data_IF_534746472297
#
_entry.id   IF_534746472297
#
_cell.length_a   1.000
_cell.length_b   1.000
_cell.length_c   1.000
_cell.angle_alpha   90.00
_cell.angle_beta   90.00
_cell.angle_gamma   90.00
#
_symmetry.space_group_name_H-M   'P 1'
#
loop_
_entity.id
_entity.type
_entity.pdbx_description
1 polymer ?
#
# COMPACT_ATOMS: atom_id res chain seq x y z
N UNK A 1 93.62 16.35 -21.36
CA UNK A 1 92.49 16.93 -22.13
C UNK A 1 91.29 15.97 -21.88
N UNK A 2 90.83 14.52 -21.69
CA UNK A 2 89.79 14.13 -21.65
C UNK A 2 88.64 14.23 -20.24
N UNK A 3 89.39 13.91 -19.09
CA UNK A 3 88.80 14.79 -17.92
C UNK A 3 87.76 16.08 -17.92
N UNK A 4 88.40 17.01 -18.38
CA UNK A 4 87.44 17.76 -18.21
C UNK A 4 86.34 18.19 -19.49
N UNK A 5 86.22 17.16 -20.19
CA UNK A 5 84.47 17.16 -20.84
C UNK A 5 83.94 16.36 -20.64
N UNK A 6 84.16 15.01 -19.41
CA UNK A 6 83.61 14.20 -18.70
C UNK A 6 82.90 14.99 -17.84
N UNK A 7 83.47 15.80 -17.02
CA UNK A 7 82.79 16.87 -16.14
C UNK A 7 81.78 17.76 -16.27
N UNK A 8 81.97 18.18 -17.51
CA UNK A 8 81.15 19.40 -18.52
C UNK A 8 80.14 18.56 -19.23
N UNK A 9 80.07 17.40 -19.18
CA UNK A 9 78.61 16.81 -19.72
C UNK A 9 77.89 15.81 -18.79
N UNK A 10 78.72 15.68 -17.67
CA UNK A 10 77.91 15.19 -16.70
C UNK A 10 76.85 16.41 -15.84
N UNK A 11 77.75 17.44 -15.60
CA UNK A 11 77.23 18.42 -14.99
C UNK A 11 75.74 19.32 -16.10
N UNK A 12 75.88 19.04 -17.36
CA UNK A 12 75.32 19.48 -18.65
C UNK A 12 73.65 18.67 -18.35
N UNK A 13 74.57 17.12 -17.89
CA UNK A 13 72.85 16.40 -18.11
C UNK A 13 72.03 15.90 -16.90
N UNK A 14 72.84 16.46 -15.62
CA UNK A 14 72.54 16.42 -14.36
C UNK A 14 71.18 18.00 -14.77
N UNK A 15 71.32 18.73 -15.12
CA UNK A 15 70.71 20.16 -15.10
C UNK A 15 69.82 19.83 -16.33
N UNK A 16 69.57 19.10 -17.26
CA UNK A 16 68.66 18.40 -18.38
C UNK A 16 67.97 17.88 -17.59
N UNK A 17 68.05 16.79 -16.70
CA UNK A 17 67.28 15.72 -16.34
C UNK A 17 66.47 16.68 -14.75
N UNK A 18 67.11 17.67 -14.22
CA UNK A 18 66.46 18.22 -13.24
C UNK A 18 65.24 19.55 -14.09
N UNK A 19 65.47 20.07 -14.70
CA UNK A 19 64.65 20.91 -15.92
C UNK A 19 63.54 19.72 -16.08
N UNK A 20 63.73 18.62 -16.79
CA UNK A 20 62.40 17.89 -17.22
C UNK A 20 61.38 17.76 -16.26
N UNK A 21 62.16 17.42 -14.82
CA UNK A 21 61.75 16.71 -14.06
C UNK A 21 60.92 17.97 -13.20
N UNK A 22 61.37 18.79 -13.14
CA UNK A 22 60.51 20.25 -12.79
C UNK A 22 59.37 20.50 -13.95
N UNK A 23 59.74 20.51 -15.16
CA UNK A 23 58.56 20.45 -15.85
C UNK A 23 57.31 19.46 -15.82
N UNK A 24 57.55 18.47 -15.57
CA UNK A 24 56.54 17.30 -15.07
C UNK A 24 55.68 17.84 -13.70
N UNK A 25 56.85 18.06 -12.61
CA UNK A 25 55.96 18.58 -11.42
C UNK A 25 54.83 19.66 -11.40
N UNK A 26 55.37 20.72 -12.37
CA UNK A 26 54.65 21.86 -13.05
C UNK A 26 53.27 21.42 -13.44
N UNK A 27 53.55 20.54 -14.47
CA UNK A 27 52.86 20.20 -15.38
C UNK A 27 51.70 18.98 -14.42
N UNK A 28 52.13 18.60 -13.36
CA UNK A 28 51.12 17.87 -12.44
C UNK A 28 50.27 18.81 -11.43
N UNK A 29 50.78 20.37 -11.23
CA UNK A 29 50.44 21.10 -10.82
C UNK A 29 49.03 21.53 -11.24
N UNK A 30 49.55 21.72 -12.46
CA UNK A 30 48.27 22.48 -13.12
C UNK A 30 47.10 21.70 -13.15
N UNK A 31 47.50 20.34 -13.66
CA UNK A 31 46.20 19.24 -13.68
C UNK A 31 44.96 19.41 -12.11
N UNK A 32 45.71 19.96 -11.44
CA UNK A 32 44.90 20.14 -9.86
C UNK A 32 43.34 20.93 -10.18
N UNK A 33 43.89 22.10 -11.02
CA UNK A 33 43.26 23.35 -11.05
C UNK A 33 42.28 23.01 -11.96
N UNK A 34 41.76 21.40 -12.65
CA UNK A 34 40.97 21.27 -13.31
C UNK A 34 39.63 20.53 -12.96
N UNK A 35 39.75 20.18 -11.65
CA UNK A 35 38.63 19.56 -10.82
C UNK A 35 38.23 21.04 -9.60
N UNK A 36 36.45 21.30 -9.70
CA UNK A 36 35.90 21.98 -9.24
C UNK A 36 36.14 23.24 -9.25
N UNK A 37 35.33 23.86 -10.28
CA UNK A 37 34.89 25.12 -10.11
C UNK A 37 33.64 25.46 -9.62
N UNK A 38 33.90 25.38 -8.15
CA UNK A 38 32.29 25.31 -7.10
C UNK A 38 31.47 26.82 -7.48
N UNK A 39 30.36 26.95 -7.94
CA UNK A 39 28.91 27.92 -7.68
C UNK A 39 28.22 27.98 -6.78
N UNK A 40 28.23 29.23 -6.38
CA UNK A 40 26.74 29.69 -5.26
C UNK A 40 25.67 29.68 -6.81
N UNK A 41 25.20 28.63 -6.34
CA UNK A 41 23.79 28.55 -6.69
C UNK A 41 22.78 28.89 -6.21
N UNK A 42 21.98 30.36 -6.65
CA UNK A 42 20.85 31.13 -5.78
C UNK A 42 19.97 30.53 -6.84
N UNK A 43 18.52 29.83 -6.17
CA UNK A 43 17.40 30.30 -6.33
C UNK A 43 16.13 30.29 -6.25
N UNK A 44 15.16 30.54 -6.66
CA UNK A 44 14.01 30.00 -6.30
C UNK A 44 12.61 29.24 -6.07
N UNK A 45 12.07 28.62 -6.00
CA UNK A 45 11.43 27.55 -6.10
C UNK A 45 9.37 27.70 -5.86
N UNK A 46 9.35 27.55 -6.66
CA UNK A 46 7.57 27.85 -6.92
C UNK A 46 6.35 26.57 -7.12
N UNK A 47 5.38 26.76 -6.88
CA UNK A 47 4.27 25.96 -7.50
C UNK A 47 3.77 26.67 -8.56
N UNK A 48 2.77 25.58 -9.36
CA UNK A 48 1.92 26.34 -10.37
C UNK A 48 1.31 27.55 -10.51
N UNK A 49 0.73 27.85 -8.82
CA UNK A 49 0.06 28.78 -9.23
C UNK A 49 1.13 30.14 -9.02
N UNK A 50 2.67 29.78 -8.45
CA UNK A 50 3.53 31.08 -8.06
C UNK A 50 3.39 31.15 -7.15
N UNK A 51 2.95 30.07 -6.06
CA UNK A 51 3.34 30.55 -4.57
C UNK A 51 4.81 30.20 -4.71
N UNK A 52 5.35 30.68 -3.40
CA UNK A 52 6.80 30.31 -2.89
C UNK A 52 6.16 28.73 -2.50
N UNK A 53 7.62 28.13 -2.55
CA UNK A 53 7.22 26.27 -2.01
C UNK A 53 8.24 26.45 -0.39
N UNK A 54 7.99 27.16 0.53
CA UNK A 54 8.47 26.57 1.81
C UNK A 54 8.99 25.60 2.12
N UNK A 55 10.34 25.20 2.84
CA UNK A 55 11.15 23.83 3.09
C UNK A 55 10.79 22.59 2.17
N UNK A 56 10.79 23.18 0.45
CA UNK A 56 11.23 22.33 -0.37
C UNK A 56 12.60 21.75 0.08
N UNK A 57 13.21 20.36 -0.32
CA UNK A 57 14.49 19.76 -0.23
C UNK A 57 15.36 19.79 -1.17
N UNK A 58 16.51 20.60 -1.25
CA UNK A 58 17.46 20.86 -2.77
C UNK A 58 18.96 19.82 -2.78
N UNK A 59 18.92 19.43 -3.05
CA UNK A 59 20.39 18.38 -3.34
C UNK A 59 20.98 18.05 -4.36
N UNK A 60 22.59 18.20 -4.39
CA UNK A 60 22.91 17.80 -5.42
C UNK A 60 22.66 16.10 -5.50
N UNK A 61 22.88 15.76 -6.55
CA UNK A 61 22.66 14.18 -6.91
C UNK A 61 23.46 13.75 -6.92
N UNK A 62 23.66 12.35 -5.84
CA UNK A 62 24.69 11.41 -6.05
C UNK A 62 25.56 12.27 -4.86
N UNK A 63 25.12 13.09 -4.16
CA UNK A 63 25.85 13.68 -2.80
C UNK A 63 25.28 13.68 -1.60
N UNK A 64 25.46 14.05 -0.56
CA UNK A 64 24.66 14.51 0.70
C UNK A 64 24.53 16.03 1.08
N UNK A 65 25.38 16.74 0.21
CA UNK A 65 25.18 18.55 -0.40
C UNK A 65 23.80 18.64 -0.89
N UNK A 66 23.31 19.68 0.49
CA UNK A 66 22.10 20.00 -0.15
C UNK A 66 21.59 21.15 1.19
N UNK A 67 20.57 21.74 0.82
CA UNK A 67 20.19 22.77 1.73
C UNK A 67 18.26 22.86 1.45
N UNK A 68 18.17 23.62 2.30
CA UNK A 68 16.37 23.90 2.23
C UNK A 68 15.67 25.11 1.86
N UNK A 69 14.77 25.33 0.87
CA UNK A 69 13.93 26.72 0.88
C UNK A 69 13.63 27.48 2.06
N UNK A 70 13.72 28.43 2.21
CA UNK A 70 13.30 29.59 3.06
C UNK A 70 12.04 29.72 3.16
N UNK A 71 11.07 30.92 3.88
CA UNK A 71 10.01 31.40 3.89
C UNK A 71 9.51 32.16 2.42
N UNK A 72 10.13 32.63 1.26
CA UNK A 72 10.44 33.11 -0.17
C UNK A 72 10.12 32.30 -0.70
N UNK A 73 10.69 30.56 -0.63
CA UNK A 73 11.02 30.00 -0.98
C UNK A 73 12.40 29.84 -2.04
N UNK A 74 13.30 30.79 -1.32
CA UNK A 74 14.67 31.10 -2.11
C UNK A 74 15.26 29.75 -1.39
N UNK A 75 16.83 29.59 -2.13
CA UNK A 75 18.07 28.39 -1.42
C UNK A 75 18.89 29.10 -2.00
N UNK A 76 20.12 28.40 -0.94
CA UNK A 76 21.61 29.08 -1.32
C UNK A 76 22.15 27.65 -0.83
N UNK A 77 22.97 26.97 -2.11
CA UNK A 77 23.65 25.49 -2.12
C UNK A 77 24.85 25.92 -3.05
N UNK A 78 25.94 25.19 -2.58
CA UNK A 78 26.95 25.46 -3.38
C UNK A 78 27.60 24.03 -3.90
N UNK A 79 27.54 23.47 -5.61
CA UNK A 79 27.53 23.09 -6.17
C UNK A 79 28.41 23.06 -7.44
N UNK A 80 29.16 22.40 -7.85
CA UNK A 80 29.71 22.52 -9.50
C UNK A 80 29.34 22.58 -10.38
N UNK A 81 29.58 23.58 -11.05
CA UNK A 81 29.30 23.50 -12.37
C UNK A 81 28.74 22.21 -13.49
N UNK A 82 28.08 22.03 -13.96
CA UNK A 82 27.55 20.96 -14.44
C UNK A 82 26.55 19.49 -13.36
N UNK A 83 26.56 20.05 -12.23
CA UNK A 83 26.14 18.98 -11.45
C UNK A 83 24.79 19.12 -11.22
N UNK A 84 23.88 18.15 -11.09
CA UNK A 84 22.08 17.96 -11.22
C UNK A 84 21.76 18.26 -9.67
N UNK A 85 21.15 19.17 -10.04
CA UNK A 85 20.33 19.29 -8.69
C UNK A 85 18.68 18.66 -8.73
N UNK A 86 18.32 18.04 -7.53
CA UNK A 86 17.08 17.49 -7.28
C UNK A 86 16.46 18.55 -6.17
N UNK A 87 15.17 18.60 -6.52
CA UNK A 87 13.86 19.70 -6.10
C UNK A 87 13.50 18.61 -5.56
N UNK A 88 12.89 18.21 -4.15
CA UNK A 88 11.67 17.81 -3.65
C UNK A 88 11.05 18.24 -3.19
N UNK A 89 9.76 17.93 -2.95
CA UNK A 89 8.92 18.02 -2.04
C UNK A 89 7.34 17.58 -1.34
N UNK A 90 7.25 17.43 -0.27
CA UNK A 90 6.23 16.42 -0.19
C UNK A 90 4.52 16.80 -0.86
N UNK A 91 3.68 16.18 -1.87
CA UNK A 91 2.94 16.53 -2.52
C UNK A 91 3.46 16.95 -4.07
N UNK A 92 4.83 16.61 -4.39
CA UNK A 92 5.03 17.31 -5.27
C UNK A 92 6.13 16.68 -6.42
N UNK A 93 5.73 16.32 -7.44
CA UNK A 93 6.78 15.83 -8.67
C UNK A 93 8.25 16.30 -8.28
N UNK A 94 9.27 15.51 -8.03
CA UNK A 94 10.86 15.90 -7.58
C UNK A 94 11.28 16.22 -9.29
N UNK A 95 11.99 17.51 -9.59
CA UNK A 95 12.40 17.86 -10.37
C UNK A 95 14.00 17.98 -10.70
N UNK A 96 14.40 17.77 -11.34
CA UNK A 96 16.15 18.03 -11.32
C UNK A 96 16.17 19.26 -12.77
N UNK A 97 17.21 19.86 -12.36
CA UNK A 97 17.79 20.80 -12.77
C UNK A 97 19.57 20.68 -12.91
N UNK A 98 19.92 21.19 -14.04
CA UNK A 98 21.15 21.20 -14.00
C UNK A 98 21.99 22.89 -13.28
N UNK A 99 23.14 23.01 -12.11
CA UNK A 99 23.03 23.81 -11.57
C UNK A 99 23.32 24.75 -12.09
N UNK A 100 23.19 26.00 -11.80
CA UNK A 100 23.28 27.17 -12.27
C UNK A 100 23.21 28.27 -11.54
N UNK A 101 24.09 29.47 -12.09
CA UNK A 101 24.16 30.81 -10.66
C UNK A 101 22.74 31.43 -10.17
N UNK A 102 21.47 31.56 -11.04
CA UNK A 102 20.47 32.14 -10.95
C UNK A 102 19.11 30.85 -11.15
N UNK A 103 18.66 29.94 -10.77
CA UNK A 103 17.25 29.22 -10.71
C UNK A 103 15.85 29.81 -10.63
N UNK A 104 15.08 29.07 -11.61
CA UNK A 104 13.71 29.74 -10.85
C UNK A 104 12.82 28.62 -11.19
N UNK A 105 12.70 27.12 -10.33
CA UNK A 105 12.21 26.19 -9.82
C UNK A 105 10.82 26.12 -10.36
N UNK A 106 9.89 25.84 -11.20
CA UNK A 106 8.58 25.63 -10.73
C UNK A 106 8.39 23.95 -10.61
N UNK A 107 7.75 23.80 -9.48
CA UNK A 107 7.64 22.54 -8.93
C UNK A 107 6.13 21.84 -9.36
N UNK A 108 5.44 20.93 -10.01
CA UNK A 108 4.56 20.36 -10.71
C UNK A 108 3.93 19.31 -9.19
N UNK A 109 2.62 20.19 -9.10
CA UNK A 109 1.74 18.85 -7.89
C UNK A 109 1.90 17.83 -8.59
N UNK A 110 2.14 16.67 -7.69
CA UNK A 110 1.85 15.73 -7.74
C UNK A 110 0.35 15.03 -7.33
N UNK A 111 -0.03 15.34 -8.63
CA UNK A 111 -1.84 14.85 -8.71
C UNK A 111 -1.41 13.58 -9.53
N UNK A 112 -0.80 12.74 -8.98
CA UNK A 112 -0.52 11.41 -9.13
C UNK A 112 -1.78 10.85 -7.96
N UNK A 113 -3.40 11.25 -8.26
CA UNK A 113 -3.56 10.13 -7.99
C UNK A 113 -3.74 8.83 -8.03
N UNK A 114 -3.09 8.32 -7.15
CA UNK A 114 -2.68 6.58 -7.49
C UNK A 114 -3.32 6.42 -7.88
N UNK A 115 -3.60 5.75 -9.46
CA UNK A 115 -4.23 5.17 -9.92
C UNK A 115 -4.33 4.22 -9.56
N UNK A 116 -5.56 3.75 -9.26
CA UNK A 116 -6.22 2.76 -8.86
C UNK A 116 -6.01 1.26 -9.91
N UNK A 117 -5.08 0.46 -9.99
CA UNK A 117 -4.67 -0.33 -10.56
C UNK A 117 -5.73 -1.47 -9.57
N UNK A 118 -6.91 -2.16 -10.54
CA UNK A 118 -7.19 -2.87 -10.22
C UNK A 118 -6.98 -4.50 -11.29
N UNK A 119 -6.50 -5.29 -10.46
CA UNK A 119 -6.23 -6.65 -10.91
C UNK A 119 -7.87 -7.35 -11.58
N UNK A 120 -7.65 -7.21 -12.51
CA UNK A 120 -8.95 -7.69 -13.36
C UNK A 120 -8.25 -9.22 -13.71
N UNK A 121 -7.73 -10.17 -13.61
CA UNK A 121 -7.49 -11.37 -14.00
C UNK A 121 -6.02 -11.14 -14.62
N UNK A 122 -5.75 -11.61 -16.29
CA UNK A 122 -4.12 -11.54 -16.82
C UNK A 122 -3.75 -9.73 -16.95
N UNK A 123 -4.92 -9.08 -16.27
CA UNK A 123 -4.16 -7.52 -16.87
C UNK A 123 -4.72 -6.49 -16.08
N UNK A 124 -3.63 -5.47 -16.47
CA UNK A 124 -4.23 -4.09 -14.98
C UNK A 124 -5.44 -3.04 -15.24
N UNK A 125 -6.31 -2.79 -15.15
CA UNK A 125 -7.11 -1.59 -15.67
C UNK A 125 -6.98 -0.36 -14.63
N UNK A 126 -7.19 0.62 -14.76
CA UNK A 126 -7.27 1.83 -14.17
C UNK A 126 -9.17 1.80 -13.42
N UNK A 127 -9.02 1.94 -12.32
CA UNK A 127 -10.63 2.19 -11.79
C UNK A 127 -11.17 3.49 -12.82
N UNK A 128 -10.99 4.06 -13.41
CA UNK A 128 -11.54 5.25 -13.75
C UNK A 128 -12.42 4.54 -15.45
N UNK A 129 -11.70 3.63 -15.87
CA UNK A 129 -12.18 3.24 -17.48
C UNK A 129 -12.85 1.56 -17.26
N UNK A 130 -13.18 1.62 -16.14
CA UNK A 130 -14.21 0.77 -15.97
C UNK A 130 -15.57 1.31 -15.86
N UNK A 131 -16.52 1.63 -16.74
CA UNK A 131 -17.95 2.01 -16.74
C UNK A 131 -18.99 1.00 -16.02
N UNK A 132 -18.43 -0.28 -15.07
CA UNK A 132 -19.04 -1.31 -14.61
C UNK A 132 -18.91 -0.91 -13.29
N UNK A 133 -19.78 -1.50 -12.34
CA UNK A 133 -19.76 -1.76 -11.04
C UNK A 133 -18.76 -3.04 -10.24
N UNK A 134 -17.19 -2.40 -10.20
CA UNK A 134 -16.19 -2.67 -9.73
C UNK A 134 -16.40 -2.21 -8.59
N UNK A 135 -15.97 -2.85 -7.14
CA UNK A 135 -15.51 -2.53 -5.91
C UNK A 135 -14.38 -2.86 -5.28
N UNK A 136 -13.06 -1.79 -5.64
CA UNK A 136 -12.11 -2.39 -4.89
C UNK A 136 -12.19 -1.98 -3.39
N UNK A 137 -11.37 -2.84 -2.44
CA UNK A 137 -11.46 -2.65 -0.95
C UNK A 137 -10.01 -2.80 -0.56
N UNK A 138 -8.90 -1.88 -0.27
CA UNK A 138 -7.65 -1.91 0.27
C UNK A 138 -7.83 -2.75 1.85
N UNK A 139 -6.77 -2.80 2.33
CA UNK A 139 -6.39 -3.07 3.28
C UNK A 139 -7.15 -2.19 4.84
N UNK A 140 -6.80 -0.84 4.28
CA UNK A 140 -7.00 -0.09 5.21
C UNK A 140 -8.93 0.12 5.30
N UNK A 141 -9.32 -0.54 4.93
CA UNK A 141 -10.69 0.21 4.66
C UNK A 141 -11.80 -1.66 5.10
N UNK A 142 -11.04 -2.35 4.92
CA UNK A 142 -11.33 -4.03 5.64
C UNK A 142 -11.70 -3.52 7.15
N UNK A 143 -12.38 -4.60 7.60
CA UNK A 143 -13.09 -4.90 8.96
C UNK A 143 -11.59 -4.83 9.33
N UNK A 144 -11.75 -4.31 10.57
CA UNK A 144 -10.35 -4.44 11.99
C UNK A 144 -11.01 -5.37 13.07
N UNK A 145 -10.70 -5.93 13.74
CA UNK A 145 -11.20 -6.66 14.65
C UNK A 145 -11.10 -8.60 14.67
N UNK A 146 -11.83 -9.24 15.93
CA UNK A 146 -11.46 -10.27 15.69
C UNK A 146 -12.00 -11.08 14.65
N UNK A 147 -11.83 -10.72 13.54
CA UNK A 147 -12.33 -11.55 12.27
C UNK A 147 -11.95 -12.66 11.84
N UNK A 148 -12.36 -13.47 12.08
CA UNK A 148 -11.92 -15.15 12.02
C UNK A 148 -12.11 -15.53 10.68
N UNK A 149 -12.42 -15.05 9.60
CA UNK A 149 -12.36 -15.60 8.21
C UNK A 149 -12.24 -14.26 7.32
N UNK A 150 -11.58 -14.28 6.32
CA UNK A 150 -11.54 -13.12 4.80
C UNK A 150 -12.70 -13.09 4.43
N UNK A 151 -13.54 -13.31 4.60
CA UNK A 151 -14.95 -13.08 4.25
C UNK A 151 -15.51 -11.58 4.79
N UNK A 152 -15.40 -11.97 6.25
CA UNK A 152 -15.57 -10.30 7.38
C UNK A 152 -14.89 -9.58 7.45
N UNK A 153 -13.72 -9.46 6.32
CA UNK A 153 -13.16 -8.29 6.09
C UNK A 153 -14.00 -7.20 5.41
N UNK A 154 -14.64 -8.10 4.00
CA UNK A 154 -15.41 -6.99 3.24
C UNK A 154 -17.11 -6.83 3.79
N UNK A 155 -17.48 -7.13 4.94
CA UNK A 155 -18.93 -7.49 5.13
C UNK A 155 -19.24 -6.07 5.65
N UNK A 156 -20.43 -5.52 4.89
CA UNK A 156 -20.77 -4.49 4.98
C UNK A 156 -20.08 -3.00 4.05
N UNK A 157 -18.79 -3.39 3.63
CA UNK A 157 -17.66 -2.88 2.55
C UNK A 157 -18.63 -2.33 1.10
N UNK A 158 -19.03 -3.33 1.03
CA UNK A 158 -19.93 -3.40 -0.69
C UNK A 158 -21.30 -3.52 -0.70
N UNK A 159 -21.65 -2.65 -1.70
CA UNK A 159 -23.25 -2.02 -1.98
C UNK A 159 -23.54 -4.00 -2.67
N UNK A 160 -24.69 -3.91 -2.08
CA UNK A 160 -25.21 -5.59 -2.56
C UNK A 160 -24.80 -6.74 -2.41
N UNK A 161 -23.27 -6.53 -1.66
CA UNK A 161 -22.95 -8.11 -1.25
C UNK A 161 -23.62 -7.75 0.59
N UNK A 162 -23.82 -9.94 0.70
CA UNK A 162 -24.54 -9.82 1.76
C UNK A 162 -23.36 -11.61 2.72
N UNK A 163 -23.05 -11.30 3.37
CA UNK A 163 -22.06 -12.28 3.65
C UNK A 163 -22.71 -13.22 5.08
N UNK A 164 -23.18 -13.85 4.44
CA UNK A 164 -24.10 -14.82 6.27
C UNK A 164 -22.86 -15.69 6.62
N UNK A 165 -22.35 -15.57 7.94
CA UNK A 165 -21.41 -16.12 8.84
C UNK A 165 -21.92 -17.60 9.10
N UNK A 166 -21.47 -18.53 9.15
CA UNK A 166 -21.87 -19.81 9.55
C UNK A 166 -21.86 -19.69 10.82
N UNK A 167 -21.61 -21.10 11.74
CA UNK A 167 -21.88 -21.19 12.94
C UNK A 167 -20.98 -20.53 13.83
N UNK A 168 -20.45 -19.44 13.25
CA UNK A 168 -19.58 -18.68 14.57
C UNK A 168 -18.20 -19.65 15.24
N UNK A 169 -17.87 -21.06 14.66
CA UNK A 169 -16.64 -22.00 14.93
C UNK A 169 -15.52 -21.24 13.73
N UNK A 170 -14.57 -20.96 14.23
CA UNK A 170 -13.31 -20.50 14.13
C UNK A 170 -13.12 -21.39 12.56
N UNK A 171 -12.78 -21.18 11.15
CA UNK A 171 -13.01 -21.62 9.73
C UNK A 171 -13.56 -22.19 9.53
N UNK A 172 -15.50 -22.06 10.12
CA UNK A 172 -16.71 -22.34 9.91
C UNK A 172 -16.61 -21.68 8.36
N UNK A 173 -17.17 -22.03 7.36
CA UNK A 173 -17.23 -21.12 5.75
C UNK A 173 -18.26 -20.33 6.25
N UNK A 174 -18.23 -18.84 5.50
CA UNK A 174 -19.12 -18.30 5.21
C UNK A 174 -19.28 -17.84 4.17
N UNK A 175 -21.04 -17.90 3.81
CA UNK A 175 -21.90 -17.95 2.31
C UNK A 175 -21.13 -16.09 2.13
N UNK A 176 -21.50 -15.84 0.56
CA UNK A 176 -21.45 -14.78 0.15
C UNK A 176 -22.25 -14.59 -1.04
N UNK A 177 -23.42 -13.82 -1.54
CA UNK A 177 -23.83 -13.30 -1.63
C UNK A 177 -23.92 -11.78 -2.79
N UNK A 178 -23.47 -11.82 -3.69
CA UNK A 178 -23.28 -11.01 -4.61
C UNK A 178 -24.97 -10.55 -5.44
N UNK A 179 -25.44 -9.65 -5.17
CA UNK A 179 -27.12 -9.16 -5.04
C UNK A 179 -27.92 -10.26 -4.98
N UNK A 180 -28.94 -10.37 -4.43
CA UNK A 180 -30.35 -10.79 -4.40
C UNK A 180 -30.21 -12.39 -5.65
N UNK A 181 -29.48 -13.58 -5.22
CA UNK A 181 -29.20 -14.22 -6.09
C UNK A 181 -29.97 -15.11 -7.57
N UNK A 182 -28.94 -15.74 -8.48
CA UNK A 182 -29.81 -15.65 -9.63
C UNK A 182 -30.30 -16.71 -10.07
N UNK A 183 -30.21 -17.87 -8.97
CA UNK A 183 -31.07 -18.90 -9.34
C UNK A 183 -31.57 -19.66 -8.11
N UNK A 184 -33.27 -20.06 -8.57
CA UNK A 184 -33.68 -21.18 -7.64
C UNK A 184 -33.40 -22.40 -7.42
N UNK A 185 -32.52 -22.79 -8.34
CA UNK A 185 -31.79 -24.55 -8.12
C UNK A 185 -30.90 -24.53 -8.51
N UNK A 186 -29.85 -23.55 -8.65
CA UNK A 186 -27.93 -23.43 -8.59
C UNK A 186 -27.23 -23.41 -7.64
N UNK A 187 -26.27 -22.90 -7.79
CA UNK A 187 -25.63 -22.29 -6.54
C UNK A 187 -25.27 -20.88 -6.92
N UNK A 188 -25.70 -20.17 -5.72
CA UNK A 188 -25.78 -18.67 -6.26
C UNK A 188 -24.40 -17.56 -5.46
N UNK A 189 -23.36 -18.52 -5.37
CA UNK A 189 -22.09 -18.37 -4.48
C UNK A 189 -21.06 -17.44 -5.96
N UNK A 190 -20.64 -16.66 -5.40
CA UNK A 190 -19.73 -15.80 -6.95
C UNK A 190 -18.55 -16.95 -7.02
N UNK A 191 -18.36 -16.47 -7.46
CA UNK A 191 -16.46 -17.55 -8.07
C UNK A 191 -15.43 -16.35 -7.72
N UNK A 192 -14.74 -16.80 -6.71
CA UNK A 192 -13.26 -16.40 -5.79
C UNK A 192 -12.11 -16.82 -6.68
N UNK A 193 -11.35 -15.88 -7.05
CA UNK A 193 -10.22 -15.99 -7.59
C UNK A 193 -9.41 -15.47 -6.37
N UNK A 194 -8.26 -15.97 -6.13
CA UNK A 194 -7.19 -15.68 -5.35
C UNK A 194 -5.71 -15.74 -6.41
N UNK A 195 -4.81 -14.74 -5.88
CA UNK A 195 -3.53 -14.64 -7.39
C UNK A 195 -4.09 -15.15 -8.28
N UNK A 196 -5.27 -14.82 -9.28
CA UNK A 196 -5.18 -15.59 -10.44
C UNK A 196 -5.65 -16.66 -10.51
N UNK A 197 -6.03 -17.46 -9.37
CA UNK A 197 -6.45 -19.04 -9.42
C UNK A 197 -7.80 -18.77 -9.00
N UNK A 198 -8.56 -19.44 -9.59
CA UNK A 198 -10.32 -19.45 -9.45
C UNK A 198 -10.49 -20.92 -8.34
N UNK A 199 -11.00 -20.44 -7.37
CA UNK A 199 -11.36 -21.34 -6.37
C UNK A 199 -12.58 -21.65 -5.88
N UNK A 200 -13.20 -22.59 -6.05
CA UNK A 200 -14.68 -22.92 -5.79
C UNK A 200 -14.83 -22.76 -4.72
N UNK A 201 -15.80 -22.45 -3.63
CA UNK A 201 -16.60 -22.46 -2.22
C UNK A 201 -17.33 -23.73 -2.22
N UNK A 202 -16.75 -24.44 -2.78
CA UNK A 202 -17.78 -25.68 -3.21
C UNK A 202 -16.81 -27.21 -1.93
N UNK A 203 -17.51 -26.36 -0.78
CA UNK A 203 -16.68 -27.40 0.40
C UNK A 203 -17.81 -28.07 0.96
N UNK A 204 -17.50 -29.24 0.59
CA UNK A 204 -18.34 -30.20 1.23
C UNK A 204 -18.40 -30.18 2.86
N UNK A 205 -19.77 -30.82 3.13
CA UNK A 205 -20.11 -29.95 4.92
C UNK A 205 -18.88 -30.92 5.35
N UNK A 206 -18.59 -29.91 6.28
CA UNK A 206 -17.31 -30.10 7.15
C UNK A 206 -15.65 -30.05 6.68
N UNK A 207 -15.36 -29.74 5.70
CA UNK A 207 -13.97 -29.35 4.95
C UNK A 207 -14.36 -27.12 5.51
N UNK A 208 -12.87 -27.44 5.84
CA UNK A 208 -12.88 -25.53 5.77
C UNK A 208 -12.79 -24.89 4.00
N UNK A 209 -13.04 -23.99 3.93
CA UNK A 209 -13.79 -23.86 2.75
C UNK A 209 -12.30 -22.78 2.28
N UNK A 210 -12.06 -22.89 1.10
CA UNK A 210 -10.47 -22.56 -0.03
C UNK A 210 -10.32 -21.17 0.91
N UNK A 211 -11.21 -19.92 1.59
CA UNK A 211 -10.81 -18.94 2.02
C UNK A 211 -10.53 -18.82 3.39
N UNK A 212 -10.99 -19.99 4.06
CA UNK A 212 -10.43 -20.04 5.62
C UNK A 212 -9.42 -20.36 5.89
N UNK A 213 -8.20 -20.96 4.72
CA UNK A 213 -7.20 -21.41 5.04
C UNK A 213 -6.06 -19.88 4.68
N UNK A 214 -6.24 -18.69 4.30
CA UNK A 214 -5.85 -17.79 4.01
C UNK A 214 -5.73 -17.00 5.39
N UNK A 215 -4.71 -16.47 5.87
CA UNK A 215 -4.83 -15.77 6.83
C UNK A 215 -5.49 -13.93 6.34
N UNK A 216 -6.45 -13.62 7.09
CA UNK A 216 -6.72 -12.11 6.73
C UNK A 216 -5.95 -11.31 6.58
N UNK A 217 -4.23 -11.22 7.32
CA UNK A 217 -3.44 -10.44 7.36
C UNK A 217 -2.74 -10.35 6.16
N UNK A 218 -2.43 -11.39 5.60
CA UNK A 218 -2.27 -11.38 4.17
C UNK A 218 -2.87 -11.07 2.94
N UNK A 219 -3.80 -10.44 3.05
CA UNK A 219 -4.85 -10.24 2.16
C UNK A 219 -4.14 -8.32 2.09
N UNK A 220 -4.18 -8.03 0.45
CA UNK A 220 -3.80 -6.57 0.25
C UNK A 220 -4.83 -5.92 -0.01
N UNK A 221 -5.85 -6.52 -1.21
CA UNK A 221 -6.70 -6.05 -1.52
C UNK A 221 -8.03 -7.16 -2.02
N UNK A 222 -9.22 -6.57 -1.86
CA UNK A 222 -10.64 -7.25 -2.42
C UNK A 222 -10.80 -6.33 -3.47
N UNK A 223 -11.22 -7.01 -4.71
CA UNK A 223 -11.83 -6.53 -5.85
C UNK A 223 -13.38 -7.34 -6.08
N UNK A 224 -14.44 -6.46 -6.12
CA UNK A 224 -15.57 -7.54 -6.40
C UNK A 224 -16.47 -6.56 -7.49
N UNK A 225 -16.14 -7.47 -8.54
CA UNK A 225 -16.85 -7.51 -9.66
C UNK A 225 -18.36 -7.79 -9.59
N UNK A 226 -19.13 -6.63 -9.75
CA UNK A 226 -20.85 -7.05 -9.96
C UNK A 226 -21.59 -7.06 -10.78
N UNK A 227 -20.67 -6.47 -12.07
CA UNK A 227 -21.17 -6.65 -13.14
C UNK A 227 -20.58 -7.61 -14.50
N UNK A 228 -22.08 -8.10 -15.37
CA UNK A 228 -21.75 -8.81 -16.24
C UNK A 228 -20.48 -8.65 -17.34
N UNK A 229 -20.34 -7.55 -18.03
CA UNK A 229 -19.37 -6.46 -18.45
C UNK A 229 -17.84 -6.93 -18.20
N UNK A 230 -17.78 -6.45 -16.55
CA UNK A 230 -16.24 -6.94 -15.57
C UNK A 230 -16.47 -8.36 -15.27
N UNK A 231 -17.21 -9.13 -15.71
CA UNK A 231 -16.67 -10.82 -14.72
C UNK A 231 -16.73 -11.47 -16.55
N UNK A 232 -17.17 -10.57 -17.46
CA UNK A 232 -16.93 -11.41 -18.57
C UNK A 232 -15.61 -12.39 -19.23
N UNK A 233 -14.52 -11.74 -18.31
CA UNK A 233 -13.35 -12.57 -18.48
C UNK A 233 -13.21 -14.40 -17.97
N UNK A 234 -14.28 -13.95 -17.00
CA UNK A 234 -14.48 -15.53 -16.72
C UNK A 234 -15.63 -16.84 -16.65
N UNK A 235 -16.34 -15.81 -17.52
CA UNK A 235 -16.93 -16.70 -18.10
C UNK A 235 -18.34 -17.10 -17.30
N UNK A 236 -18.94 -18.04 -17.74
CA UNK A 236 -20.17 -18.19 -17.05
C UNK A 236 -20.29 -18.73 -16.30
N UNK A 237 -19.04 -19.03 -15.26
CA UNK A 237 -18.69 -19.51 -13.89
C UNK A 237 -19.09 -17.98 -12.91
N UNK A 238 -19.02 -16.97 -13.69
CA UNK A 238 -19.00 -15.67 -12.97
C UNK A 238 -20.44 -14.51 -12.95
N UNK A 239 -21.40 -15.61 -13.58
CA UNK A 239 -22.84 -14.84 -13.75
C UNK A 239 -23.35 -14.30 -12.28
N UNK A 240 -22.18 -15.01 -10.80
CA UNK A 240 -23.42 -14.95 -9.98
C UNK A 240 -22.22 -13.43 -9.32
N UNK A 241 -21.27 -13.18 -10.21
CA UNK A 241 -20.66 -11.84 -9.49
C UNK A 241 -18.74 -12.63 -9.57
N UNK A 242 -17.81 -12.26 -9.53
CA UNK A 242 -16.33 -12.38 -9.45
C UNK A 242 -16.01 -11.70 -8.07
N UNK A 243 -15.24 -12.37 -7.24
CA UNK A 243 -14.51 -11.68 -5.81
C UNK A 243 -12.83 -12.02 -6.26
N UNK A 244 -12.02 -11.52 -6.49
CA UNK A 244 -10.84 -11.52 -6.34
C UNK A 244 -9.93 -10.82 -5.42
N UNK A 245 -9.14 -11.79 -4.53
CA UNK A 245 -8.41 -11.50 -3.29
C UNK A 245 -6.69 -11.54 -3.96
N UNK A 246 -6.13 -10.57 -3.79
CA UNK A 246 -4.78 -10.18 -3.91
C UNK A 246 -3.85 -10.20 -2.42
N UNK A 247 -3.15 -11.27 -2.23
CA UNK A 247 -2.39 -11.19 -1.35
C UNK A 247 -0.99 -10.26 -1.37
N UNK A 248 -0.73 -10.03 0.09
CA UNK A 248 0.62 -9.21 -0.17
C UNK A 248 2.11 -9.93 -0.97
N UNK A 249 2.67 -9.16 -1.84
CA UNK A 249 3.79 -9.64 -2.14
C UNK A 249 5.22 -9.07 -1.53
N UNK A 250 6.05 -9.32 -1.90
CA UNK A 250 7.73 -9.02 -1.26
C UNK A 250 8.16 -8.03 -2.07
N UNK A 251 8.12 -6.59 -2.03
CA UNK A 251 8.86 -5.73 -2.81
C UNK A 251 10.41 -5.91 -2.49
N UNK A 252 11.14 -5.33 -4.15
CA UNK A 252 12.64 -5.62 -3.79
C UNK A 252 13.13 -4.54 -3.21
N UNK A 253 12.47 -3.38 -2.81
CA UNK A 253 13.00 -1.67 -2.89
C UNK A 253 13.20 -1.98 -1.49
N UNK A 254 13.07 -2.69 -0.08
CA UNK A 254 13.22 -2.47 1.52
C UNK A 254 12.47 -3.52 2.16
N UNK A 255 13.69 -4.14 3.00
CA UNK A 255 12.94 -5.17 3.80
C UNK A 255 11.55 -4.46 5.01
N UNK A 256 10.57 -4.60 5.08
CA UNK A 256 8.99 -4.03 5.50
C UNK A 256 9.00 -5.38 6.91
N UNK A 257 8.97 -5.05 8.32
CA UNK A 257 8.80 -5.99 8.89
C UNK A 257 7.42 -5.29 9.99
N UNK A 258 6.33 -6.44 9.93
CA UNK A 258 5.44 -6.20 10.73
C UNK A 258 4.82 -6.96 11.67
N UNK A 259 5.08 -6.57 13.26
CA UNK A 259 4.37 -7.21 13.89
C UNK A 259 2.77 -6.99 14.40
N UNK A 260 2.04 -7.94 14.30
CA UNK A 260 0.31 -7.81 14.40
C UNK A 260 -0.01 -9.21 15.97
N UNK A 261 -0.21 -8.52 17.29
CA UNK A 261 -0.72 -9.44 18.06
C UNK A 261 -2.11 -9.21 18.47
N UNK A 262 -3.55 -9.82 18.99
CA UNK A 262 -4.45 -9.55 19.09
C UNK A 262 -4.79 -10.62 19.79
N UNK A 263 -5.57 -9.78 21.46
CA UNK A 263 -5.79 -11.01 22.04
C UNK A 263 -7.74 -10.76 22.09
N UNK A 264 -8.35 -11.60 22.19
CA UNK A 264 -9.55 -11.63 22.22
C UNK A 264 -10.51 -12.74 22.80
N UNK A 265 -11.31 -12.44 24.05
CA UNK A 265 -12.09 -13.56 24.57
C UNK A 265 -13.72 -13.52 23.98
N UNK A 266 -14.46 -14.51 23.57
CA UNK A 266 -15.66 -14.76 23.03
C UNK A 266 -16.47 -15.23 24.17
N UNK A 267 -17.65 -14.30 24.90
CA UNK A 267 -18.66 -15.11 25.79
C UNK A 267 -19.66 -14.91 25.29
N UNK A 268 -20.50 -16.14 25.13
CA UNK A 268 -21.85 -16.12 24.19
C UNK A 268 -23.20 -15.74 24.69
N UNK A 269 -23.33 -14.88 23.97
CA UNK A 269 -24.32 -13.43 24.49
C UNK A 269 -25.42 -13.93 24.64
N UNK A 270 -26.49 -15.37 23.68
CA UNK A 270 -27.20 -15.92 23.87
C UNK A 270 -27.63 -17.41 24.49
N UNK A 271 -27.49 -18.10 25.33
CA UNK A 271 -27.81 -18.94 26.13
C UNK A 271 -29.30 -19.01 25.56
N UNK A 272 -30.00 -20.28 24.66
CA UNK A 272 -30.80 -20.65 24.48
C UNK A 272 -31.74 -20.97 26.77
N UNK A 273 -32.19 -20.19 26.93
CA UNK A 273 -33.33 -20.27 28.55
C UNK A 273 -34.10 -22.02 28.60
N UNK A 274 -32.61 -23.05 28.65
CA UNK A 274 -33.16 -24.40 28.74
C UNK A 274 -34.11 -24.41 30.60
N UNK A 275 -35.14 -25.11 30.08
CA UNK A 275 -36.11 -25.40 31.67
C UNK A 275 -34.96 -26.16 32.45
N UNK A 276 -34.86 -25.78 33.42
CA UNK A 276 -33.93 -26.25 34.78
C UNK A 276 -34.68 -27.49 34.66
N UNK A 277 -34.09 -28.66 35.62
CA UNK A 277 -34.78 -29.49 35.91
C UNK A 277 -35.61 -29.95 37.12
N UNK A 278 -36.31 -28.28 37.52
CA UNK A 278 -37.35 -28.28 38.96
C UNK A 278 -38.58 -28.12 38.49
N UNK A 279 -39.18 -27.42 36.92
CA UNK A 279 -40.56 -27.62 36.48
C UNK A 279 -41.14 -28.07 35.86
N UNK A 280 -40.17 -29.71 35.46
CA UNK A 280 -40.94 -30.74 34.66
C UNK A 280 -41.60 -31.96 36.02
N UNK A 281 -41.11 -31.48 37.42
CA UNK A 281 -41.14 -32.20 38.50
C UNK A 281 -43.09 -31.97 38.41
N UNK A 282 -43.02 -30.53 38.46
CA UNK A 282 -44.43 -29.86 38.79
C UNK A 282 -45.37 -29.90 37.34
N UNK A 283 -44.94 -30.15 36.10
CA UNK A 283 -45.31 -29.96 34.76
C UNK A 283 -46.44 -30.91 34.95
N UNK A 284 -46.50 -32.21 35.51
CA UNK A 284 -47.46 -33.30 35.63
C UNK A 284 -48.18 -33.28 37.18
N UNK A 285 -48.14 -32.18 37.69
CA UNK A 285 -49.17 -32.35 38.90
C UNK A 285 -50.46 -31.27 38.82
N UNK A 286 -50.20 -30.52 37.51
CA UNK A 286 -50.81 -29.07 37.51
C UNK A 286 -51.70 -29.40 36.65
N UNK A 287 -52.67 -30.50 35.96
CA UNK A 287 -53.66 -30.97 35.15
C UNK A 287 -54.62 -31.36 35.84
N UNK A 288 -55.03 -30.21 36.60
CA UNK A 288 -56.02 -30.37 37.37
C UNK A 288 -56.46 -29.51 39.35
N UNK A 289 -56.32 -28.21 38.26
CA UNK A 289 -57.09 -27.47 39.15
C UNK A 289 -57.22 -25.82 38.56
N UNK A 290 -58.20 -25.18 37.72
CA UNK A 290 -59.02 -24.11 38.21
C UNK A 290 -58.70 -22.54 37.24
N UNK A 291 -59.64 -22.26 36.96
CA UNK A 291 -60.34 -21.07 35.79
C UNK A 291 -59.23 -19.43 36.41
N UNK A 292 -58.98 -18.80 35.70
CA UNK A 292 -59.35 -17.26 35.79
C UNK A 292 -58.30 -16.10 35.68
N UNK A 293 -58.43 -15.52 35.00
CA UNK A 293 -58.07 -13.92 35.07
C UNK A 293 -56.77 -13.53 34.58
N UNK A 294 -56.43 -13.01 33.74
CA UNK A 294 -55.99 -11.38 33.40
C UNK A 294 -54.68 -10.56 34.05
N UNK A 295 -54.03 -10.39 32.94
CA UNK A 295 -53.50 -9.12 33.59
C UNK A 295 -51.64 -9.41 32.56
N UNK A 296 -52.04 -7.80 32.09
CA UNK A 296 -50.67 -7.79 30.76
C UNK A 296 -50.01 -6.34 32.51
N UNK A 297 -48.61 -6.69 32.35
CA UNK A 297 -47.46 -5.57 33.17
C UNK A 297 -46.60 -5.55 31.60
N UNK A 298 -46.85 -3.98 31.55
CA UNK A 298 -45.52 -2.79 30.64
C UNK A 298 -45.01 -2.81 32.32
N UNK A 299 -43.35 -2.89 32.24
CA UNK A 299 -42.42 -2.22 32.56
C UNK A 299 -41.49 -1.83 32.00
N UNK A 300 -41.15 -0.45 31.98
CA UNK A 300 -40.34 0.75 31.27
C UNK A 300 -38.91 0.42 32.21
N UNK A 301 -37.88 0.51 31.31
CA UNK A 301 -36.77 1.17 32.18
C UNK A 301 -35.44 0.14 32.63
N UNK A 302 -34.40 0.40 32.69
CA UNK A 302 -33.32 1.54 32.49
C UNK A 302 -31.90 1.15 32.23
N UNK A 303 -31.25 1.82 31.17
CA UNK A 303 -29.81 1.19 31.13
C UNK A 303 -28.60 1.56 32.10
N UNK A 304 -27.36 0.95 32.02
CA UNK A 304 -26.46 1.74 32.44
C UNK A 304 -25.91 0.93 30.98
#
# INVERSE_FOLDING_TARGET
MNNIKAFIYKDMKRNATFKVLLMFIVGLFLSVNTFAQQIVVKGIVKDTTGEPIIGANVIVKGTTNGTITDFDGNFLLNANKGDIIIISFIGYRSQEAQAAASMNIILKDDTELLDEVVVIGYGSVKKDDLSGSVVAIKAEEMNKGAVTSPQELIMGKVPGLSVSQGDGAPGAGSTIRIRGGASLNASNDPLIVIDGIPVSNDAAPGTPNALATINPNDIETFTVLKDASATAIYGSRASNGVIIIQTKKGTQDKIKVSYSGTFTAKDPYKRIETLDAQPRSNAGSISGRNRTVGGHPTDSERIP
#
